data_IF_214833050789
#
_entry.id   IF_214833050789
#
_cell.length_a   1.000
_cell.length_b   1.000
_cell.length_c   1.000
_cell.angle_alpha   90.00
_cell.angle_beta   90.00
_cell.angle_gamma   90.00
#
_symmetry.space_group_name_H-M   'P 1'
#
loop_
_entity.id
_entity.type
_entity.pdbx_description
1 polymer ?
#
# COMPACT_ATOMS: atom_id res chain seq x y z
N UNK A 1 -7.47 16.99 2.47
CA UNK A 1 -7.40 15.71 2.05
C UNK A 1 -6.69 14.93 3.60
N UNK A 2 -7.33 13.88 3.49
CA UNK A 2 -7.07 12.99 4.74
C UNK A 2 -5.35 12.58 3.90
N UNK A 3 -4.13 12.63 4.91
CA UNK A 3 -2.87 12.43 4.88
C UNK A 3 -2.06 10.86 4.76
N UNK A 4 -2.49 10.13 3.44
CA UNK A 4 -2.45 8.39 3.64
C UNK A 4 -0.96 8.42 4.15
N UNK A 5 -0.52 7.27 5.51
CA UNK A 5 0.93 7.12 5.71
C UNK A 5 1.39 6.31 4.53
N UNK A 6 2.54 7.01 4.09
CA UNK A 6 3.28 6.54 3.16
C UNK A 6 4.40 6.14 3.50
N UNK A 7 5.01 4.70 2.61
CA UNK A 7 6.22 4.20 3.04
C UNK A 7 6.74 3.71 1.94
N UNK A 8 8.10 4.50 1.67
CA UNK A 8 9.15 3.77 0.72
C UNK A 8 9.30 2.51 0.56
N UNK A 9 9.74 1.71 -0.94
CA UNK A 9 9.85 0.60 -0.97
C UNK A 9 11.41 0.24 -1.11
N UNK A 10 11.93 1.24 -1.77
CA UNK A 10 13.33 1.19 -2.46
C UNK A 10 13.90 0.99 -1.19
N UNK A 11 15.43 -0.27 -1.23
CA UNK A 11 16.30 -0.56 -0.56
C UNK A 11 15.27 -1.44 0.84
N UNK A 12 13.93 -1.80 0.82
CA UNK A 12 13.14 -2.69 1.71
C UNK A 12 12.35 -3.51 1.27
N UNK A 13 12.45 -4.29 0.68
CA UNK A 13 11.52 -5.21 -0.16
C UNK A 13 12.68 -6.18 -0.77
N UNK A 14 12.08 -7.25 -1.08
CA UNK A 14 12.65 -8.41 -1.54
C UNK A 14 12.83 -8.17 -3.74
N UNK A 15 14.32 -8.28 -3.25
CA UNK A 15 14.26 -7.62 -5.07
C UNK A 15 14.99 -6.02 -4.99
N UNK A 16 15.29 -5.47 -4.33
CA UNK A 16 16.15 -4.11 -4.17
C UNK A 16 16.94 -4.29 -2.74
N UNK A 17 17.63 -5.16 -2.38
CA UNK A 17 18.68 -4.43 -1.31
C UNK A 17 20.09 -4.89 -2.09
N UNK A 18 20.92 -3.81 -2.02
CA UNK A 18 20.86 -2.75 -0.79
C UNK A 18 19.83 -1.52 -1.11
N UNK A 19 19.33 -0.96 -2.28
CA UNK A 19 18.76 0.42 -2.98
C UNK A 19 19.56 0.70 -4.38
N UNK A 20 19.06 -0.24 -5.04
CA UNK A 20 19.32 -0.17 -6.38
C UNK A 20 19.33 1.65 -7.23
N UNK A 21 20.56 2.32 -7.61
CA UNK A 21 20.39 3.35 -8.24
C UNK A 21 19.33 3.42 -9.61
N UNK A 22 17.95 4.56 -9.13
CA UNK A 22 17.29 4.69 -10.42
C UNK A 22 17.63 4.99 -10.93
N UNK A 23 18.36 6.18 -11.18
CA UNK A 23 19.46 6.59 -12.09
C UNK A 23 20.24 6.45 -12.02
N UNK A 24 21.19 6.77 -14.08
CA UNK A 24 22.67 6.16 -14.09
C UNK A 24 22.70 7.19 -15.53
N UNK A 25 23.89 8.16 -15.20
CA UNK A 25 24.26 9.07 -16.42
C UNK A 25 25.90 8.81 -16.46
N UNK A 26 26.23 9.67 -17.17
CA UNK A 26 27.86 9.90 -17.25
C UNK A 26 28.67 11.02 -15.84
N UNK A 27 27.74 11.34 -15.50
CA UNK A 27 27.85 11.99 -13.84
C UNK A 27 28.23 11.26 -13.19
N UNK A 28 27.23 10.01 -12.78
CA UNK A 28 26.95 9.72 -12.08
C UNK A 28 25.84 8.57 -11.50
N UNK A 29 25.48 7.97 -10.26
CA UNK A 29 24.16 7.18 -9.71
C UNK A 29 23.46 7.60 -8.88
N UNK A 30 22.27 7.88 -8.77
CA UNK A 30 21.78 8.17 -7.78
C UNK A 30 20.06 7.41 -7.68
N UNK A 31 19.26 7.94 -6.24
CA UNK A 31 18.13 7.19 -6.54
C UNK A 31 17.08 8.29 -6.47
N UNK A 32 16.76 8.64 -7.47
CA UNK A 32 15.65 9.81 -7.68
C UNK A 32 13.97 9.22 -7.82
N UNK A 33 14.00 7.97 -8.38
CA UNK A 33 12.28 7.29 -8.46
C UNK A 33 12.42 6.24 -7.01
N UNK A 34 11.12 6.79 -6.96
CA UNK A 34 10.93 6.18 -5.08
C UNK A 34 9.21 5.40 -5.62
N UNK A 35 9.39 4.17 -4.81
CA UNK A 35 8.18 3.77 -5.15
C UNK A 35 7.14 3.58 -3.46
N UNK A 36 6.24 4.15 -3.13
CA UNK A 36 5.56 4.47 -2.41
C UNK A 36 4.43 3.67 -2.01
N UNK A 37 3.96 3.25 -1.15
CA UNK A 37 2.60 2.32 -0.81
C UNK A 37 2.26 2.80 0.72
N UNK A 38 0.79 2.33 0.63
CA UNK A 38 0.39 2.85 1.83
C UNK A 38 0.39 1.39 3.20
N UNK A 39 0.47 1.92 4.13
CA UNK A 39 0.68 0.86 5.53
C UNK A 39 -0.35 -1.31 4.95
N UNK A 40 -1.40 -0.79 4.62
CA UNK A 40 -2.60 -1.60 4.35
C UNK A 40 -2.06 -2.38 3.16
N UNK A 41 -1.90 -1.39 2.21
CA UNK A 41 -0.83 -2.56 0.41
C UNK A 41 0.46 -3.31 1.12
N UNK A 42 1.45 -2.66 1.96
CA UNK A 42 2.68 -2.72 2.61
C UNK A 42 2.92 -4.45 2.55
N UNK A 43 1.73 -4.85 3.62
CA UNK A 43 1.53 -6.24 3.88
C UNK A 43 1.48 -6.80 2.51
N UNK A 44 1.29 -6.86 1.70
CA UNK A 44 0.59 -7.50 0.22
C UNK A 44 1.73 -7.26 -0.51
N UNK A 45 3.11 -6.56 -0.33
CA UNK A 45 4.17 -6.39 -1.25
C UNK A 45 4.94 -7.73 -1.33
N UNK A 46 4.78 -8.44 -2.33
CA UNK A 46 5.78 -9.97 -2.57
C UNK A 46 7.12 -8.97 -3.06
N UNK A 47 7.39 -8.65 -4.33
CA UNK A 47 8.70 -8.18 -4.39
C UNK A 47 8.50 -6.99 -5.36
N UNK A 48 9.75 -6.15 -5.46
CA UNK A 48 10.11 -5.20 -5.59
C UNK A 48 11.57 -5.20 -6.66
N UNK A 49 11.20 -4.62 -7.64
CA UNK A 49 12.52 -4.74 -8.51
C UNK A 49 13.10 -3.38 -9.88
N UNK A 50 14.23 -3.76 -10.07
CA UNK A 50 15.06 -2.68 -10.56
C UNK A 50 14.98 -3.48 -11.88
N UNK A 51 14.83 -3.00 -13.36
CA UNK A 51 15.19 -3.70 -14.40
C UNK A 51 15.96 -2.31 -15.39
N UNK A 52 17.14 -2.92 -15.60
CA UNK A 52 18.48 -2.16 -16.02
C UNK A 52 17.79 -1.88 -17.46
N UNK A 53 17.71 -0.12 -18.10
CA UNK A 53 17.29 0.48 -18.83
C UNK A 53 18.23 -0.08 -19.71
N UNK A 54 17.55 0.10 -21.04
CA UNK A 54 18.46 -0.36 -22.52
C UNK A 54 18.80 0.96 -22.63
N UNK A 55 20.15 1.01 -23.04
CA UNK A 55 21.20 2.23 -23.16
C UNK A 55 20.86 4.06 -23.68
N UNK A 56 19.50 3.64 -23.71
CA UNK A 56 19.49 5.28 -24.09
C UNK A 56 18.46 5.78 -23.25
N UNK A 57 18.29 4.98 -22.05
CA UNK A 57 17.42 5.98 -20.88
C UNK A 57 18.01 6.10 -19.68
N UNK A 58 18.37 6.98 -19.13
CA UNK A 58 18.82 7.13 -18.05
C UNK A 58 18.34 6.50 -16.51
N UNK A 59 17.13 6.56 -16.40
CA UNK A 59 16.21 6.00 -15.86
C UNK A 59 16.18 4.04 -15.94
N UNK A 60 16.17 3.60 -14.67
CA UNK A 60 16.06 2.18 -14.61
C UNK A 60 14.30 1.61 -14.73
N UNK A 61 13.98 0.66 -14.78
CA UNK A 61 12.37 0.54 -14.86
C UNK A 61 12.63 0.05 -13.55
N UNK A 62 11.37 0.39 -13.04
CA UNK A 62 11.00 -0.36 -11.52
C UNK A 62 9.62 -1.20 -11.67
N UNK A 63 9.52 -2.51 -10.69
CA UNK A 63 8.47 -3.12 -10.80
C UNK A 63 8.21 -3.50 -9.39
N UNK A 64 6.40 -3.41 -8.97
CA UNK A 64 6.16 -3.80 -7.53
C UNK A 64 5.19 -4.73 -7.94
N UNK A 65 5.69 -6.38 -7.13
CA UNK A 65 4.69 -7.17 -7.70
C UNK A 65 3.75 -7.33 -6.44
N UNK A 66 2.46 -7.28 -6.06
CA UNK A 66 1.36 -7.16 -5.51
C UNK A 66 0.33 -8.54 -5.52
N UNK A 67 0.58 -9.09 -4.18
CA UNK A 67 -0.38 -9.86 -4.39
C UNK A 67 -1.76 -9.85 -3.84
N UNK A 68 -3.19 -9.78 -4.57
CA UNK A 68 -4.18 -9.23 -4.48
C UNK A 68 -5.25 -10.49 -4.29
N UNK A 69 -6.04 -10.12 -3.08
CA UNK A 69 -7.07 -11.21 -2.97
C UNK A 69 -8.03 -10.99 -3.89
N UNK A 70 -8.20 -11.74 -4.88
CA UNK A 70 -9.26 -11.04 -5.96
C UNK A 70 -10.39 -12.28 -5.10
N UNK A 71 -11.25 -11.51 -5.20
CA UNK A 71 -12.51 -12.09 -4.59
C UNK A 71 -13.25 -12.82 -6.04
N UNK A 72 -12.58 -13.66 -6.43
CA UNK A 72 -13.49 -14.31 -7.41
C UNK A 72 -14.90 -14.68 -7.02
N UNK A 73 -15.69 -13.81 -7.63
CA UNK A 73 -17.43 -13.93 -7.35
C UNK A 73 -17.67 -15.70 -8.37
N UNK A 74 -16.70 -16.59 -8.12
CA UNK A 74 -17.68 -18.12 -8.65
C UNK A 74 -19.04 -17.89 -8.80
N UNK A 75 -19.59 -17.96 -10.03
CA UNK A 75 -21.09 -17.99 -10.28
C UNK A 75 -21.70 -19.22 -9.30
N UNK A 76 -21.02 -20.50 -8.71
CA UNK A 76 -21.67 -21.01 -8.08
C UNK A 76 -20.71 -21.74 -6.45
N UNK A 77 -20.62 -21.11 -5.36
CA UNK A 77 -20.49 -21.48 -4.24
C UNK A 77 -21.63 -21.36 -3.17
N UNK A 78 -22.42 -22.21 -3.25
CA UNK A 78 -23.38 -22.64 -2.04
C UNK A 78 -22.33 -23.67 -1.13
N UNK A 79 -21.67 -22.63 -0.56
CA UNK A 79 -20.72 -23.31 0.71
C UNK A 79 -21.04 -23.00 1.64
N UNK A 80 -22.02 -22.81 2.03
CA UNK A 80 -22.54 -23.24 3.75
C UNK A 80 -21.88 -21.85 4.60
N UNK A 81 -23.17 -21.42 5.46
CA UNK A 81 -22.66 -20.82 6.85
C UNK A 81 -21.83 -21.54 7.80
N UNK A 82 -20.55 -20.73 7.80
CA UNK A 82 -19.90 -20.79 8.75
C UNK A 82 -19.19 -19.66 9.47
N UNK A 83 -19.70 -19.27 10.50
CA UNK A 83 -19.81 -18.31 11.76
C UNK A 83 -19.16 -16.91 11.14
N UNK A 84 -20.52 -16.07 11.06
CA UNK A 84 -20.44 -14.56 11.24
C UNK A 84 -18.88 -14.53 12.85
N UNK A 85 -17.95 -14.63 12.44
CA UNK A 85 -17.14 -14.03 13.31
C UNK A 85 -17.04 -12.49 12.65
N UNK A 86 -17.64 -11.48 13.37
CA UNK A 86 -16.94 -10.20 13.39
C UNK A 86 -15.53 -10.27 12.87
N UNK A 87 -15.59 -10.03 11.88
CA UNK A 87 -14.02 -9.34 11.16
C UNK A 87 -13.57 -8.37 11.75
N UNK A 88 -12.67 -7.72 12.39
CA UNK A 88 -12.10 -6.40 12.33
C UNK A 88 -11.02 -6.27 11.65
N UNK A 89 -11.20 -4.98 10.98
CA UNK A 89 -9.46 -4.27 9.90
C UNK A 89 -9.59 -3.15 11.00
N UNK A 90 -8.19 -3.25 10.85
CA UNK A 90 -6.79 -2.15 11.21
C UNK A 90 -7.03 -1.30 10.65
N UNK A 91 -6.80 -0.10 10.33
CA UNK A 91 -7.05 1.31 9.80
C UNK A 91 -6.25 2.22 10.38
N UNK A 92 -5.56 2.80 9.62
CA UNK A 92 -4.90 4.07 9.78
C UNK A 92 -5.27 5.29 9.94
N UNK A 93 -5.92 6.24 10.62
CA UNK A 93 -6.24 7.19 10.47
C UNK A 93 -4.94 8.14 11.15
N UNK A 94 -4.62 8.81 10.35
CA UNK A 94 -3.16 10.10 10.53
C UNK A 94 -3.95 11.26 10.83
N UNK A 95 -3.67 11.56 12.19
CA UNK A 95 -4.46 12.57 12.96
C UNK A 95 -3.16 13.80 12.95
N UNK A 96 -3.26 14.87 12.82
CA UNK A 96 -2.13 16.08 12.11
C UNK A 96 -1.60 16.68 13.49
N UNK A 97 -3.06 16.50 14.69
CA UNK A 97 -2.57 16.83 15.88
C UNK A 97 -1.38 16.15 16.70
N UNK A 98 -1.41 14.67 15.97
CA UNK A 98 -0.55 14.17 16.88
C UNK A 98 0.57 13.65 16.22
N UNK A 99 0.91 14.10 14.91
CA UNK A 99 1.82 14.04 13.87
C UNK A 99 2.85 13.85 14.62
N UNK A 100 3.49 15.44 15.53
CA UNK A 100 4.59 15.50 16.32
C UNK A 100 4.95 14.57 16.94
N UNK A 101 4.11 13.61 17.86
CA UNK A 101 3.77 12.56 19.04
C UNK A 101 4.81 11.58 18.18
N UNK A 102 3.66 11.31 16.70
CA UNK A 102 4.09 9.75 16.18
C UNK A 102 5.50 10.40 15.24
N UNK A 103 6.10 11.41 14.89
CA UNK A 103 7.48 11.51 14.79
C UNK A 103 8.22 11.25 15.81
N UNK A 104 8.27 11.68 16.74
CA UNK A 104 9.16 11.52 17.91
C UNK A 104 9.19 10.15 18.80
N UNK A 105 7.83 9.30 18.69
CA UNK A 105 7.72 8.48 18.94
C UNK A 105 8.39 7.28 18.12
N UNK A 106 8.30 7.47 16.82
CA UNK A 106 9.11 6.38 15.60
C UNK A 106 10.59 6.98 16.04
N UNK A 107 11.03 8.12 15.65
CA UNK A 107 12.42 8.23 16.13
C UNK A 107 13.10 7.62 17.52
N UNK A 108 12.30 7.39 18.44
CA UNK A 108 12.84 6.66 19.66
C UNK A 108 12.34 4.80 19.66
N UNK A 109 12.01 4.50 18.27
CA UNK A 109 11.32 3.58 18.02
C UNK A 109 12.46 2.27 18.54
N UNK A 110 13.32 1.48 18.77
CA UNK A 110 14.57 1.19 18.99
C UNK A 110 13.90 -0.56 17.47
N UNK A 111 13.09 -0.82 17.44
CA UNK A 111 12.70 -1.34 15.55
C UNK A 111 13.18 -0.36 14.77
N UNK A 112 13.15 0.88 15.00
CA UNK A 112 13.52 1.24 13.40
C UNK A 112 14.77 1.37 12.94
N UNK A 113 15.60 0.80 13.82
CA UNK A 113 17.38 0.44 14.06
C UNK A 113 17.85 -1.01 13.88
N UNK A 114 16.57 -1.89 13.91
CA UNK A 114 17.16 -2.99 13.89
C UNK A 114 17.83 -3.77 12.04
N UNK A 115 18.87 -4.04 11.88
CA UNK A 115 18.99 -4.69 10.95
C UNK A 115 19.68 -6.60 11.13
N UNK A 116 18.57 -6.53 9.74
CA UNK A 116 18.88 -8.02 9.66
C UNK A 116 19.50 -8.37 7.98
N UNK A 117 19.91 -9.66 7.94
CA UNK A 117 20.05 -9.83 6.19
C UNK A 117 18.73 -10.87 5.78
N UNK A 118 17.64 -10.82 6.65
CA UNK A 118 16.35 -11.26 5.74
C UNK A 118 15.20 -10.12 5.84
N UNK A 119 14.90 -10.13 4.57
CA UNK A 119 14.23 -8.42 4.21
C UNK A 119 13.02 -8.96 4.88
N UNK A 120 12.58 -9.89 4.57
CA UNK A 120 10.91 -10.05 5.51
C UNK A 120 10.90 -10.27 6.55
N UNK A 121 11.71 -10.43 7.36
CA UNK A 121 11.92 -9.89 9.40
C UNK A 121 12.49 -8.19 9.33
N UNK A 122 13.14 -7.80 7.90
CA UNK A 122 13.25 -6.40 8.30
C UNK A 122 11.84 -5.91 8.10
N UNK A 123 11.01 -5.86 6.74
CA UNK A 123 9.72 -5.21 6.41
C UNK A 123 8.32 -5.67 7.82
N UNK A 124 8.93 -6.88 8.21
CA UNK A 124 7.77 -7.25 9.13
C UNK A 124 8.30 -6.18 10.09
N UNK A 125 9.50 -6.10 10.81
CA UNK A 125 9.88 -5.66 11.94
C UNK A 125 9.37 -3.59 11.33
N UNK A 126 9.82 -3.20 10.27
CA UNK A 126 9.20 -1.99 10.00
C UNK A 126 7.63 -2.00 10.17
N UNK A 127 7.03 -2.98 9.67
CA UNK A 127 5.41 -2.68 10.33
C UNK A 127 5.07 -2.96 11.54
N UNK A 128 5.27 -3.96 12.27
CA UNK A 128 5.48 -3.45 13.93
C UNK A 128 5.92 -2.43 14.17
N UNK A 129 7.14 -1.88 13.74
CA UNK A 129 7.21 -0.69 14.21
C UNK A 129 6.05 0.66 14.44
N UNK A 130 5.63 0.71 12.88
CA UNK A 130 4.87 1.90 12.85
C UNK A 130 2.92 1.15 13.25
N UNK A 131 2.69 0.01 13.48
CA UNK A 131 1.96 -0.22 14.23
C UNK A 131 1.73 0.15 15.68
N UNK A 132 3.08 -0.20 16.48
CA UNK A 132 3.07 -0.30 17.96
C UNK A 132 2.91 1.53 17.82
N UNK A 133 3.99 2.74 17.27
CA UNK A 133 3.41 4.11 17.15
C UNK A 133 2.54 4.42 16.42
N UNK A 134 1.84 3.90 16.14
CA UNK A 134 0.51 4.32 15.80
C UNK A 134 -0.97 4.10 16.67
N UNK A 135 -0.20 2.94 17.23
CA UNK A 135 -1.19 2.49 18.20
C UNK A 135 -1.02 3.13 19.72
N UNK A 136 0.38 3.75 20.27
CA UNK A 136 0.82 4.38 21.20
C UNK A 136 0.18 6.25 20.59
N UNK A 137 -0.24 6.64 19.67
CA UNK A 137 -0.40 7.76 19.27
C UNK A 137 -2.05 8.02 18.92
N UNK A 138 -2.62 7.21 19.10
CA UNK A 138 -3.97 7.17 18.85
C UNK A 138 -4.62 7.58 17.66
N UNK A 139 -3.84 6.64 16.46
CA UNK A 139 -3.59 6.64 14.74
C UNK A 139 -3.83 5.41 14.43
N UNK A 140 -4.15 4.28 15.23
CA UNK A 140 -4.85 3.16 14.93
C UNK A 140 -6.37 3.08 15.48
N UNK A 141 -6.95 2.61 14.41
CA UNK A 141 -8.48 2.50 14.49
C UNK A 141 -8.67 1.19 14.03
N UNK A 142 -9.37 0.32 14.53
CA UNK A 142 -9.75 -0.99 14.90
C UNK A 142 -11.25 -0.63 14.30
N UNK A 143 -11.81 -1.12 12.50
CA UNK A 143 -12.69 -0.94 13.04
C UNK A 143 -13.58 -2.47 12.25
N UNK A 144 -14.59 -2.96 13.07
CA UNK A 144 -15.72 -3.87 12.48
C UNK A 144 -16.03 -3.31 11.51
N UNK A 145 -15.78 -4.95 10.60
CA UNK A 145 -16.45 -5.14 9.21
C UNK A 145 -17.14 -6.44 9.41
N UNK A 146 -18.39 -6.05 8.32
CA UNK A 146 -19.39 -6.65 8.39
C UNK A 146 -18.72 -8.11 7.84
N UNK A 147 -19.27 -8.81 8.21
CA UNK A 147 -18.94 -10.21 7.06
C UNK A 147 -19.00 -10.76 6.12
N UNK A 148 -19.57 -9.59 5.37
CA UNK A 148 -19.56 -9.57 3.74
C UNK A 148 -19.03 -8.41 3.41
N UNK A 149 -18.57 -7.43 4.19
CA UNK A 149 -17.80 -6.43 3.73
C UNK A 149 -16.21 -7.03 3.00
N UNK A 150 -15.83 -7.09 1.66
CA UNK A 150 -14.83 -6.99 1.23
C UNK A 150 -14.28 -6.13 1.33
N UNK A 151 -13.07 -5.39 1.57
CA UNK A 151 -12.30 -4.42 1.76
C UNK A 151 -11.94 -3.64 -0.03
N UNK A 152 -11.91 -4.95 -0.72
CA UNK A 152 -11.69 -3.94 -2.50
C UNK A 152 -13.02 -4.06 -2.99
N UNK A 153 -13.88 -4.03 -2.34
CA UNK A 153 -15.55 -3.63 -2.41
C UNK A 153 -15.64 -2.52 -2.50
N UNK A 154 -15.20 -1.39 -2.70
CA UNK A 154 -15.16 0.16 -2.81
C UNK A 154 -16.04 0.60 -3.78
N UNK A 155 -17.19 0.22 -3.60
CA UNK A 155 -18.09 0.96 -4.78
C UNK A 155 -17.94 2.13 -5.10
N UNK A 156 -17.17 3.25 -4.11
CA UNK A 156 -17.38 4.27 -4.69
C UNK A 156 -15.59 4.09 -4.95
N UNK A 157 -15.68 3.93 -6.94
CA UNK A 157 -14.25 4.08 -7.56
C UNK A 157 -14.38 5.39 -7.66
N UNK A 158 -13.31 5.98 -7.23
CA UNK A 158 -13.24 7.46 -6.42
C UNK A 158 -12.95 8.00 -7.93
N UNK A 159 -11.94 7.38 -8.80
CA UNK A 159 -12.11 8.08 -10.17
C UNK A 159 -13.77 8.06 -11.10
N UNK A 160 -14.62 7.52 -10.36
CA UNK A 160 -15.67 7.26 -11.57
C UNK A 160 -16.78 8.42 -10.64
N UNK A 161 -16.70 9.93 -10.88
CA UNK A 161 -17.70 10.84 -10.12
C UNK A 161 -18.88 10.81 -10.67
N UNK A 162 -20.24 11.64 -10.04
CA UNK A 162 -21.32 11.71 -10.40
C UNK A 162 -20.96 11.81 -12.13
N UNK A 163 -20.22 13.11 -12.72
CA UNK A 163 -19.80 13.56 -13.74
C UNK A 163 -19.67 12.27 -14.64
N UNK A 164 -18.67 11.48 -14.22
CA UNK A 164 -18.87 10.24 -14.77
C UNK A 164 -19.88 9.33 -14.90
N UNK A 165 -20.74 9.16 -14.03
CA UNK A 165 -21.76 9.33 -14.68
C UNK A 165 -22.96 9.16 -15.21
N UNK A 166 -23.26 10.87 -15.23
CA UNK A 166 -23.93 11.25 -15.81
C UNK A 166 -23.64 10.84 -17.39
N UNK A 167 -22.49 11.65 -18.17
CA UNK A 167 -21.94 11.08 -19.34
C UNK A 167 -22.12 9.61 -19.71
N UNK A 168 -21.83 8.87 -18.97
CA UNK A 168 -21.74 7.24 -19.64
C UNK A 168 -23.89 7.10 -19.95
N UNK A 169 -24.28 7.94 -18.54
CA UNK A 169 -25.92 7.19 -19.09
C UNK A 169 -26.47 8.48 -20.25
N UNK A 170 -25.57 10.12 -20.64
CA UNK A 170 -25.64 10.61 -21.92
C UNK A 170 -25.53 9.67 -22.71
N UNK A 171 -24.38 9.14 -23.11
CA UNK A 171 -24.21 8.02 -23.90
C UNK A 171 -25.13 7.38 -24.35
N UNK A 172 -25.06 6.61 -23.47
CA UNK A 172 -26.34 4.98 -23.45
C UNK A 172 -27.58 5.93 -23.93
N UNK A 173 -28.48 6.96 -23.50
CA UNK A 173 -29.16 7.34 -24.35
C UNK A 173 -29.27 8.07 -25.81
N UNK A 174 -27.82 8.66 -25.87
CA UNK A 174 -27.38 8.95 -27.67
C UNK A 174 -27.30 7.75 -28.58
N UNK A 175 -26.74 6.55 -28.04
CA UNK A 175 -26.46 5.58 -28.66
C UNK A 175 -27.87 4.30 -28.74
N UNK A 176 -28.60 4.57 -28.24
CA UNK A 176 -30.04 3.96 -28.72
C UNK A 176 -30.68 4.77 -29.78
N UNK A 177 -29.99 4.62 -31.31
CA UNK A 177 -30.48 5.09 -32.15
C UNK A 177 -30.86 2.98 -32.87
#
# INVERSE_FOLDING_TARGET
MDRLPLFVLNGRTAGDMPGNYTFANHNGHSIIDLAWVNIESAENVVRFEFFPSISSIEHNIMSTKIYTKTSARGPNSNTSLANSHDKYAITFRFNVQNADNFRDTMDSNDRIHFKSQDVEEMNENLICAIKETASSCDMLKVIKVKANYDPGIVESKPWFSRECLSLKLSVRKNLKT
#
